data_IF_270445951895
#
_entry.id   IF_270445951895
#
_cell.length_a   1.000
_cell.length_b   1.000
_cell.length_c   1.000
_cell.angle_alpha   90.00
_cell.angle_beta   90.00
_cell.angle_gamma   90.00
#
_symmetry.space_group_name_H-M   'P 1'
#
loop_
_entity.id
_entity.type
_entity.pdbx_description
1 polymer ?
#
# COMPACT_ATOMS: atom_id res chain seq x y z
N UNK A 1 1.34 -5.13 28.22
CA UNK A 1 1.49 -6.68 27.83
C UNK A 1 1.99 -6.56 26.57
N UNK A 2 3.57 -7.28 25.89
CA UNK A 2 4.07 -7.13 24.77
C UNK A 2 3.80 -8.14 23.94
N UNK A 3 2.95 -8.38 22.66
CA UNK A 3 2.66 -9.39 22.53
C UNK A 3 4.40 -9.60 21.14
N UNK A 4 5.28 -10.62 21.75
CA UNK A 4 6.06 -10.94 20.88
C UNK A 4 5.95 -11.95 19.65
N UNK A 5 5.18 -11.38 18.27
CA UNK A 5 4.91 -12.86 17.59
C UNK A 5 6.13 -13.61 17.19
N UNK A 6 6.62 -14.28 17.34
CA UNK A 6 7.45 -15.48 17.55
C UNK A 6 6.89 -16.06 16.04
N UNK A 7 6.87 -15.63 14.82
CA UNK A 7 6.27 -16.53 14.08
C UNK A 7 7.23 -16.98 12.95
N UNK A 8 6.93 -18.29 13.87
CA UNK A 8 8.35 -19.14 12.97
C UNK A 8 6.86 -20.33 12.26
N UNK A 9 7.20 -20.06 10.59
CA UNK A 9 6.55 -21.13 9.83
C UNK A 9 6.64 -23.17 10.30
N UNK A 10 7.49 -23.24 10.47
CA UNK A 10 8.03 -24.41 10.74
C UNK A 10 7.73 -24.81 11.94
N UNK A 11 6.63 -24.25 12.49
CA UNK A 11 5.64 -24.95 13.84
C UNK A 11 4.52 -25.84 13.63
N UNK A 12 4.37 -26.95 13.59
CA UNK A 12 3.44 -27.62 13.48
C UNK A 12 1.85 -27.20 14.22
N UNK A 13 0.74 -26.97 13.60
CA UNK A 13 0.25 -25.47 13.74
C UNK A 13 0.15 -24.31 13.63
N UNK A 14 1.49 -23.99 12.88
CA UNK A 14 1.24 -22.53 12.64
C UNK A 14 -0.16 -21.74 12.43
N UNK A 15 -0.85 -22.46 11.33
CA UNK A 15 -2.24 -21.57 10.74
C UNK A 15 -3.00 -21.52 11.81
N UNK A 16 -3.31 -22.47 12.27
CA UNK A 16 -4.41 -22.70 14.04
C UNK A 16 -3.82 -21.72 14.90
N UNK A 17 -2.74 -21.50 15.33
CA UNK A 17 -2.16 -20.45 16.11
C UNK A 17 -2.33 -18.86 15.46
N UNK A 18 -2.29 -18.54 14.33
CA UNK A 18 -2.57 -17.39 14.05
C UNK A 18 -3.68 -17.16 13.64
N UNK A 19 -4.81 -18.05 13.39
CA UNK A 19 -6.13 -18.09 12.93
C UNK A 19 -6.90 -17.42 14.70
N UNK A 20 -6.78 -18.31 16.11
CA UNK A 20 -6.85 -18.31 17.12
C UNK A 20 -6.16 -16.61 17.73
N UNK A 21 -5.14 -16.04 17.16
CA UNK A 21 -4.67 -14.77 17.86
C UNK A 21 -5.41 -14.00 16.75
N UNK A 22 -5.62 -14.01 15.62
CA UNK A 22 -6.48 -13.01 15.01
C UNK A 22 -7.45 -12.51 15.22
N UNK A 23 -8.39 -14.18 15.89
CA UNK A 23 -9.65 -13.90 16.20
C UNK A 23 -10.14 -13.08 17.12
N UNK A 24 -8.84 -13.59 18.25
CA UNK A 24 -9.00 -12.81 19.56
C UNK A 24 -8.72 -11.47 20.06
N UNK A 25 -7.89 -11.22 18.94
CA UNK A 25 -7.43 -9.43 18.50
C UNK A 25 -8.78 -8.74 18.09
N UNK A 26 -9.31 -9.42 17.16
CA UNK A 26 -10.82 -8.66 16.80
C UNK A 26 -11.48 -8.14 17.41
N UNK A 27 -11.91 -9.60 18.40
CA UNK A 27 -13.04 -9.43 19.02
C UNK A 27 -12.49 -8.41 20.04
N UNK A 28 -11.30 -8.79 20.60
CA UNK A 28 -10.50 -7.62 21.91
C UNK A 28 -10.73 -6.07 21.54
N UNK A 29 -10.21 -6.03 20.20
CA UNK A 29 -9.93 -4.52 19.62
C UNK A 29 -11.70 -4.31 19.01
N UNK A 30 -12.22 -5.36 18.91
CA UNK A 30 -14.25 -4.59 18.12
C UNK A 30 -13.82 -4.20 16.98
N UNK A 31 -12.62 -5.07 16.40
CA UNK A 31 -12.76 -4.97 14.85
C UNK A 31 -13.01 -6.15 14.23
N UNK A 32 -12.54 -6.10 12.71
CA UNK A 32 -12.26 -7.04 12.16
C UNK A 32 -11.61 -7.95 11.85
N UNK A 33 -11.38 -9.33 11.50
CA UNK A 33 -10.46 -9.76 11.40
C UNK A 33 -9.16 -9.15 10.53
N UNK A 34 -9.56 -9.36 9.78
CA UNK A 34 -9.19 -8.45 7.88
C UNK A 34 -8.26 -7.21 8.43
N UNK A 35 -9.04 -6.19 9.27
CA UNK A 35 -8.10 -4.75 10.09
C UNK A 35 -7.62 -5.18 11.17
N UNK A 36 -7.27 -6.75 11.81
CA UNK A 36 -6.03 -7.23 12.59
C UNK A 36 -5.00 -7.81 11.52
N UNK A 37 -5.09 -8.39 10.33
CA UNK A 37 -4.89 -8.84 9.42
C UNK A 37 -3.87 -7.62 8.71
N UNK A 38 -4.33 -6.42 8.22
CA UNK A 38 -4.24 -5.09 7.82
C UNK A 38 -3.10 -4.46 8.94
N UNK A 39 -3.40 -4.69 10.30
CA UNK A 39 -2.50 -4.44 11.30
C UNK A 39 -1.15 -4.50 11.39
N UNK A 40 -1.08 -6.22 11.03
CA UNK A 40 0.33 -7.20 11.59
C UNK A 40 1.30 -7.17 9.83
N UNK A 41 0.43 -6.61 8.88
CA UNK A 41 1.00 -6.98 7.54
C UNK A 41 1.86 -6.01 7.69
N UNK A 42 3.34 -5.61 6.95
CA UNK A 42 4.26 -5.12 6.74
C UNK A 42 4.48 -4.92 5.68
N UNK A 43 3.98 -5.99 4.46
CA UNK A 43 4.27 -5.50 3.33
C UNK A 43 3.53 -6.29 2.42
N UNK A 44 2.89 -6.13 1.87
CA UNK A 44 1.47 -6.88 0.34
C UNK A 44 2.62 -6.52 -0.85
N UNK A 45 2.82 -7.77 -1.52
CA UNK A 45 3.78 -8.16 -2.65
C UNK A 45 2.60 -7.88 -4.09
N UNK A 46 3.37 -7.37 -5.04
CA UNK A 46 2.20 -7.26 -6.20
C UNK A 46 0.87 -6.97 -6.03
N UNK A 47 0.46 -6.04 -5.13
CA UNK A 47 -1.18 -5.07 -5.47
C UNK A 47 -0.87 -4.83 -6.39
N UNK A 48 -2.31 -4.52 -7.11
CA UNK A 48 -2.60 -3.76 -8.18
C UNK A 48 -3.81 -3.20 -7.52
N UNK A 49 -3.53 -1.24 -7.42
CA UNK A 49 -4.34 -0.45 -6.76
C UNK A 49 -4.50 0.11 -8.21
N UNK A 50 -6.04 1.14 -8.04
CA UNK A 50 -6.69 2.25 -8.67
C UNK A 50 -6.74 3.35 -7.72
N UNK A 51 -6.81 4.19 -8.60
CA UNK A 51 -7.05 5.75 -7.60
C UNK A 51 -6.64 6.77 -7.86
N UNK A 52 -6.66 7.80 -7.16
CA UNK A 52 -5.98 9.33 -7.62
C UNK A 52 -4.99 9.84 -7.37
N UNK A 53 -4.65 10.60 -8.35
CA UNK A 53 -3.09 11.40 -7.34
C UNK A 53 -3.56 12.29 -7.18
N UNK A 54 -3.30 12.69 -5.55
CA UNK A 54 -4.08 13.90 -4.99
C UNK A 54 -2.39 14.86 -4.56
N UNK A 55 -1.19 14.81 -5.58
CA UNK A 55 -0.29 15.62 -5.15
C UNK A 55 0.94 15.19 -5.88
N UNK A 56 1.87 15.94 -6.75
CA UNK A 56 3.00 15.42 -7.58
C UNK A 56 3.71 16.92 -7.28
N UNK A 57 5.28 15.95 -6.79
CA UNK A 57 6.35 16.83 -6.65
C UNK A 57 7.03 17.23 -7.96
N UNK A 58 7.60 18.75 -8.17
CA UNK A 58 8.48 19.27 -9.31
C UNK A 58 9.79 18.09 -8.90
N UNK A 59 10.46 17.69 -10.79
CA UNK A 59 11.52 17.06 -10.20
C UNK A 59 12.68 18.12 -9.93
N UNK A 60 13.18 16.83 -8.97
CA UNK A 60 14.86 17.61 -8.74
C UNK A 60 15.90 17.32 -9.57
N UNK A 61 16.51 18.49 -10.22
CA UNK A 61 17.11 18.31 -11.51
C UNK A 61 16.79 18.31 -12.21
N UNK A 62 17.81 17.43 -13.62
CA UNK A 62 17.51 17.07 -14.84
C UNK A 62 16.50 16.10 -14.99
N UNK A 63 16.57 15.02 -13.75
CA UNK A 63 15.82 13.71 -13.79
C UNK A 63 13.95 13.91 -13.93
N UNK A 64 13.82 13.26 -14.18
CA UNK A 64 12.11 13.60 -15.05
C UNK A 64 11.40 12.70 -13.95
N UNK A 65 11.80 12.63 -12.74
CA UNK A 65 11.44 11.83 -11.03
C UNK A 65 10.61 13.14 -10.42
N UNK A 66 9.79 12.52 -9.66
CA UNK A 66 9.43 13.03 -8.49
C UNK A 66 8.51 12.40 -7.27
N UNK A 67 8.29 12.62 -6.12
CA UNK A 67 7.31 12.02 -5.04
C UNK A 67 5.81 12.33 -5.52
N UNK A 68 5.25 11.40 -5.23
CA UNK A 68 3.45 11.20 -5.56
C UNK A 68 2.85 11.08 -4.51
N UNK A 69 1.77 11.65 -4.14
CA UNK A 69 0.64 11.52 -3.13
C UNK A 69 -0.70 11.59 -3.94
N UNK A 70 -0.47 9.77 -3.57
CA UNK A 70 -1.88 8.88 -4.32
C UNK A 70 -2.76 8.80 -3.21
N UNK A 71 -3.68 8.69 -3.49
CA UNK A 71 -4.90 8.07 -2.81
C UNK A 71 -5.85 6.91 -3.59
N UNK A 72 -6.19 5.80 -2.79
CA UNK A 72 -6.40 4.03 -3.66
C UNK A 72 -6.73 3.42 -2.36
N UNK A 73 -7.82 2.48 -2.70
CA UNK A 73 -8.34 1.80 -1.78
C UNK A 73 -7.60 0.57 -1.46
N UNK A 74 -7.49 0.10 -0.08
CA UNK A 74 -6.10 -0.89 0.12
C UNK A 74 -7.30 -1.89 0.95
N UNK A 75 -7.85 -3.27 0.88
CA UNK A 75 -8.22 -3.86 1.68
C UNK A 75 -9.71 -2.97 1.94
N UNK A 76 -10.64 -2.41 1.35
CA UNK A 76 -11.55 -1.69 1.52
C UNK A 76 -11.44 -0.27 2.49
N UNK A 77 -10.37 0.25 2.85
CA UNK A 77 -10.19 1.56 3.47
C UNK A 77 -9.15 2.09 1.93
N UNK A 78 -10.07 3.73 2.06
CA UNK A 78 -8.95 4.76 1.47
C UNK A 78 -7.92 4.91 2.65
N UNK A 79 -6.82 4.89 1.92
CA UNK A 79 -5.50 5.42 2.24
C UNK A 79 -4.98 6.16 1.24
N UNK A 80 -3.73 6.69 1.99
CA UNK A 80 -3.01 7.66 1.66
C UNK A 80 -1.30 6.67 1.48
N UNK A 81 -1.01 6.89 0.01
CA UNK A 81 0.20 6.02 -0.83
C UNK A 81 0.45 6.87 -1.25
N UNK A 82 2.35 6.83 -0.53
CA UNK A 82 3.27 7.22 -1.29
C UNK A 82 4.18 6.87 -2.48
N UNK A 83 4.62 7.32 -3.05
CA UNK A 83 5.24 6.68 -4.24
C UNK A 83 6.44 7.68 -5.19
N UNK A 84 7.11 7.01 -5.51
CA UNK A 84 8.08 8.42 -6.51
C UNK A 84 8.40 7.22 -7.68
N UNK A 85 7.97 8.15 -8.78
CA UNK A 85 7.61 7.91 -10.09
C UNK A 85 8.97 8.11 -10.85
N UNK A 86 9.31 7.84 -12.38
CA UNK A 86 10.18 7.86 -13.22
C UNK A 86 10.01 8.32 -14.38
N UNK A 87 10.66 8.90 -15.06
CA UNK A 87 10.40 9.38 -16.32
C UNK A 87 9.02 9.04 -17.53
N UNK A 88 8.68 7.86 -17.89
CA UNK A 88 7.23 7.68 -18.76
C UNK A 88 6.35 8.21 -17.44
N UNK A 89 6.34 7.58 -16.29
CA UNK A 89 5.33 6.82 -15.79
C UNK A 89 5.01 8.82 -14.67
N UNK A 90 6.07 9.50 -14.53
CA UNK A 90 6.32 10.48 -13.90
C UNK A 90 5.43 11.46 -14.67
N UNK A 91 5.48 11.19 -16.03
CA UNK A 91 4.64 12.42 -17.24
C UNK A 91 3.59 11.93 -17.52
N UNK A 92 3.16 10.67 -17.12
CA UNK A 92 2.00 10.16 -17.04
C UNK A 92 1.48 10.53 -15.71
N UNK A 93 1.89 10.49 -14.56
CA UNK A 93 1.42 11.05 -13.51
C UNK A 93 1.14 12.56 -13.44
N UNK A 94 1.71 13.33 -13.55
CA UNK A 94 1.38 14.78 -14.19
C UNK A 94 -0.14 15.06 -14.93
N UNK A 95 -0.24 14.18 -15.78
CA UNK A 95 -1.25 14.61 -16.91
C UNK A 95 -2.41 14.01 -15.87
N UNK A 96 -2.62 12.92 -15.28
CA UNK A 96 -3.39 12.37 -14.46
C UNK A 96 -3.94 12.60 -13.34
N UNK A 97 -2.45 14.01 -12.80
CA UNK A 97 -3.30 14.83 -11.45
C UNK A 97 -3.92 15.95 -11.76
N UNK A 98 -3.36 16.60 -13.35
CA UNK A 98 -4.02 18.02 -14.04
C UNK A 98 -5.64 17.68 -14.53
N UNK A 99 -5.39 16.79 -15.32
CA UNK A 99 -7.05 16.18 -15.62
C UNK A 99 -7.49 15.37 -14.46
N UNK A 100 -7.40 15.07 -13.58
CA UNK A 100 -8.07 14.08 -12.01
C UNK A 100 -8.53 13.12 -13.08
N UNK A 101 -7.48 12.74 -13.84
CA UNK A 101 -8.11 10.56 -13.89
C UNK A 101 -7.51 9.79 -13.12
N UNK A 102 -8.52 8.89 -13.26
CA UNK A 102 -8.68 7.83 -12.46
C UNK A 102 -7.01 6.88 -12.94
N UNK A 103 -5.73 6.73 -11.87
CA UNK A 103 -4.61 5.33 -12.43
C UNK A 103 -4.54 4.59 -12.16
N UNK A 104 -4.15 3.59 -13.15
CA UNK A 104 -4.43 1.77 -12.45
C UNK A 104 -2.37 1.68 -12.11
N UNK A 105 -2.01 0.84 -11.12
CA UNK A 105 -0.64 0.57 -11.13
C UNK A 105 -0.47 -0.38 -10.06
N UNK A 106 0.78 -1.53 -10.60
CA UNK A 106 1.11 -2.46 -9.57
C UNK A 106 2.33 -1.88 -8.74
N UNK A 107 2.82 -3.00 -7.98
CA UNK A 107 3.57 -2.53 -6.55
C UNK A 107 3.59 -3.35 -5.65
N UNK A 108 4.70 -3.32 -4.99
CA UNK A 108 4.73 -4.07 -3.36
C UNK A 108 4.38 -2.68 -2.56
N UNK A 109 3.33 -2.96 -2.15
CA UNK A 109 3.32 -2.15 -0.58
C UNK A 109 3.26 -2.30 0.55
N UNK A 110 4.21 -1.32 0.93
CA UNK A 110 5.08 -1.33 2.73
C UNK A 110 4.35 -0.41 3.33
N UNK A 111 3.96 -1.51 4.55
CA UNK A 111 3.75 -0.06 5.39
C UNK A 111 4.32 0.42 6.24
N UNK A 112 4.60 1.88 6.34
CA UNK A 112 5.91 2.52 7.02
C UNK A 112 4.77 2.77 8.56
N UNK A 113 6.13 3.55 9.07
CA UNK A 113 5.12 4.21 10.43
C UNK A 113 4.56 5.29 9.74
N UNK A 114 4.64 5.89 9.13
CA UNK A 114 3.49 7.18 8.55
C UNK A 114 2.84 6.46 7.26
N UNK A 115 2.37 5.71 6.79
CA UNK A 115 0.92 5.21 6.21
C UNK A 115 2.12 4.43 4.68
N UNK A 116 1.48 4.00 4.07
CA UNK A 116 2.06 3.08 2.93
C UNK A 116 2.80 3.77 1.88
N UNK A 117 3.51 2.87 1.78
CA UNK A 117 4.65 3.24 0.43
C UNK A 117 5.03 2.03 -0.61
N UNK A 118 4.39 2.91 -1.57
CA UNK A 118 4.57 1.63 -2.64
C UNK A 118 6.25 1.75 -3.68
N UNK A 119 6.25 0.45 -3.51
CA UNK A 119 8.02 0.08 -4.22
C UNK A 119 7.48 -0.88 -5.34
N UNK A 120 8.59 -0.61 -6.24
CA UNK A 120 8.43 -1.50 -7.55
C UNK A 120 7.51 -0.84 -8.43
N UNK A 121 7.28 0.12 -8.63
CA UNK A 121 5.70 0.61 -9.54
C UNK A 121 6.06 -0.18 -10.50
N UNK A 122 4.81 -0.73 -11.23
CA UNK A 122 5.31 -1.41 -12.28
C UNK A 122 3.41 -1.07 -13.40
N UNK A 123 3.31 -1.03 -14.29
CA UNK A 123 2.30 -0.91 -14.75
C UNK A 123 1.78 0.16 -15.35
N UNK A 124 1.75 1.61 -14.63
CA UNK A 124 1.50 2.74 -14.48
C UNK A 124 0.80 3.20 -15.55
N UNK A 125 -0.81 3.66 -15.59
CA UNK A 125 -1.35 3.90 -16.56
C UNK A 125 -2.81 4.52 -16.13
N UNK A 126 -3.25 5.42 -16.94
CA UNK A 126 -4.55 6.36 -16.83
C UNK A 126 -5.42 4.72 -17.39
N UNK A 127 -6.42 4.82 -16.07
CA UNK A 127 -7.47 3.75 -16.27
C UNK A 127 -8.72 4.73 -17.20
N UNK A 128 -9.18 3.73 -18.15
CA UNK A 128 -10.13 4.20 -18.95
C UNK A 128 -11.08 4.16 -18.63
#
# INVERSE_FOLDING_TARGET
MTLVLLLNQEVADFLLSINLLVENLANFEGITELEILLKLMTNLPNVEIQGLIVGIRSPEGDILSGDVDFMGVVMNKLERIKMVLFDRDYVVGIRADQERLPVLFGGDLVKGHNGFVLKNVCNFEVDK
#
